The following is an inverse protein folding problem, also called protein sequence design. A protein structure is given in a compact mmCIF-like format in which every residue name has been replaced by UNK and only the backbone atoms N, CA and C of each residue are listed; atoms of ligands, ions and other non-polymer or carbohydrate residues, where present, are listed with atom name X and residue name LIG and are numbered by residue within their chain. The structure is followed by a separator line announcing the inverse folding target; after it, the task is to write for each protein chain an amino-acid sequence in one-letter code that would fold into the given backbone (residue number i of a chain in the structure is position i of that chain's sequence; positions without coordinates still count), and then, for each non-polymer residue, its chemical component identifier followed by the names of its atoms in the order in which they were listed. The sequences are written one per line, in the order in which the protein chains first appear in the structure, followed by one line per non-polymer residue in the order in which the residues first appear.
data_IF_014922027650
#
_entry.id   IF_014922027650
#
_cell.length_a   1.000
_cell.length_b   1.000
_cell.length_c   1.000
_cell.angle_alpha   90.00
_cell.angle_beta   90.00
_cell.angle_gamma   90.00
#
_symmetry.space_group_name_H-M   'P 1'
#
loop_
_entity.id
_entity.type
_entity.pdbx_description
1 polymer ?
#
# COMPACT_ATOMS: atom_id res chain seq x y z
N UNK A 1 -17.76 -7.28 4.80
CA UNK A 1 -16.79 -7.79 3.47
C UNK A 1 -17.84 -6.32 2.23
N UNK A 2 -16.27 -6.61 1.67
CA UNK A 2 -17.31 -6.04 -0.02
C UNK A 2 -17.28 -7.03 -0.75
N UNK A 3 -17.69 -7.12 -1.95
CA UNK A 3 -17.36 -8.00 -2.99
C UNK A 3 -17.59 -7.84 -4.17
N UNK A 4 -16.46 -7.23 -4.52
CA UNK A 4 -16.17 -6.91 -5.96
C UNK A 4 -16.34 -7.72 -6.97
N UNK A 5 -16.94 -7.09 -7.98
CA UNK A 5 -17.35 -7.96 -9.79
C UNK A 5 -16.34 -7.81 -10.43
N UNK A 6 -16.01 -8.58 -10.87
CA UNK A 6 -15.20 -9.25 -12.37
C UNK A 6 -15.72 -9.28 -13.64
N UNK A 7 -15.35 -8.71 -14.83
CA UNK A 7 -15.48 -9.29 -16.24
C UNK A 7 -14.56 -9.94 -16.44
N UNK A 8 -14.70 -11.25 -17.58
CA UNK A 8 -13.53 -12.03 -18.04
C UNK A 8 -12.34 -10.76 -19.14
N UNK A 9 -13.46 -9.59 -19.42
CA UNK A 9 -12.63 -8.55 -20.32
C UNK A 9 -11.68 -7.94 -19.31
N UNK A 10 -12.43 -7.82 -18.12
CA UNK A 10 -11.61 -6.86 -17.03
C UNK A 10 -10.42 -7.64 -16.76
N UNK A 11 -10.15 -9.36 -16.34
CA UNK A 11 -9.28 -10.21 -16.65
C UNK A 11 -8.55 -10.33 -17.57
N UNK A 12 -8.74 -10.57 -18.90
CA UNK A 12 -7.83 -10.37 -19.67
C UNK A 12 -6.97 -8.85 -19.80
N UNK A 13 -7.60 -8.06 -20.04
CA UNK A 13 -6.88 -6.90 -19.93
C UNK A 13 -5.72 -6.65 -19.17
N UNK A 14 -6.14 -7.33 -17.52
CA UNK A 14 -4.77 -7.16 -16.60
C UNK A 14 -3.66 -7.97 -16.97
N UNK A 15 -3.66 -8.95 -17.84
CA UNK A 15 -2.43 -9.72 -18.32
C UNK A 15 -2.08 -9.06 -19.84
N UNK A 16 -3.06 -9.13 -20.38
CA UNK A 16 -2.50 -7.75 -21.59
C UNK A 16 -1.80 -6.58 -21.30
N UNK A 17 -2.71 -6.08 -20.62
CA UNK A 17 -1.77 -4.27 -20.03
C UNK A 17 -0.41 -4.59 -19.46
N UNK A 18 -0.66 -5.67 -19.17
CA UNK A 18 1.01 -5.63 -18.66
C UNK A 18 1.88 -5.89 -19.66
N UNK A 19 2.20 -7.29 -20.47
CA UNK A 19 2.44 -7.74 -21.76
C UNK A 19 2.36 -6.29 -22.75
N UNK A 20 1.60 -5.71 -22.74
CA UNK A 20 1.56 -4.20 -23.81
C UNK A 20 2.71 -3.51 -23.28
N UNK A 21 3.61 -3.54 -21.64
CA UNK A 21 4.18 -2.47 -20.90
C UNK A 21 5.98 -2.99 -21.09
N UNK A 22 5.72 -4.41 -20.44
CA UNK A 22 6.92 -5.32 -20.23
C UNK A 22 6.96 -6.34 -21.27
N UNK A 23 8.70 -6.44 -21.70
CA UNK A 23 8.82 -6.97 -22.84
C UNK A 23 9.29 -8.87 -21.99
N UNK A 24 7.91 -9.50 -22.34
CA UNK A 24 7.90 -11.01 -21.63
C UNK A 24 7.46 -11.88 -22.58
N UNK A 25 7.79 -12.89 -22.35
CA UNK A 25 7.86 -14.59 -23.64
C UNK A 25 7.50 -15.28 -22.70
N UNK A 26 7.52 -16.64 -23.48
CA UNK A 26 7.42 -18.20 -23.54
C UNK A 26 8.82 -18.45 -22.52
N UNK A 27 10.10 -17.75 -23.06
CA UNK A 27 11.13 -18.24 -22.09
C UNK A 27 11.31 -17.61 -20.68
N UNK A 28 10.22 -16.57 -20.07
CA UNK A 28 10.22 -16.02 -19.25
C UNK A 28 9.62 -16.95 -17.92
N UNK A 29 9.71 -16.37 -16.58
CA UNK A 29 10.21 -17.12 -15.53
C UNK A 29 9.32 -16.03 -14.24
N UNK A 30 8.23 -16.81 -13.92
CA UNK A 30 7.94 -15.17 -12.63
C UNK A 30 7.87 -16.49 -11.21
N UNK A 31 8.49 -15.95 -10.26
CA UNK A 31 8.10 -16.61 -9.34
C UNK A 31 6.63 -15.42 -8.31
N UNK A 32 5.66 -16.22 -8.08
CA UNK A 32 4.75 -15.44 -7.57
C UNK A 32 3.95 -16.23 -6.29
N UNK A 33 4.71 -15.45 -5.08
CA UNK A 33 5.16 -15.98 -3.42
C UNK A 33 3.57 -15.25 -3.08
N UNK A 34 2.69 -14.70 -4.09
CA UNK A 34 1.63 -14.00 -3.80
C UNK A 34 0.39 -14.92 -3.33
N UNK A 35 -0.68 -14.59 -2.22
CA UNK A 35 -2.19 -15.57 -2.16
C UNK A 35 -2.62 -15.34 -3.44
N UNK A 36 -3.23 -16.47 -4.21
CA UNK A 36 -3.93 -16.80 -5.48
C UNK A 36 -5.72 -16.13 -5.30
N UNK A 37 -6.08 -15.88 -3.46
CA UNK A 37 -7.22 -15.48 -3.60
C UNK A 37 -6.90 -13.74 -3.93
N UNK A 38 -5.88 -13.14 -3.97
CA UNK A 38 -5.92 -11.80 -4.10
C UNK A 38 -5.41 -11.53 -5.76
N UNK A 39 -6.20 -10.10 -5.97
CA UNK A 39 -6.34 -9.80 -7.78
C UNK A 39 -5.03 -10.17 -8.15
N UNK A 40 -4.20 -9.20 -7.29
CA UNK A 40 -2.85 -9.01 -8.30
C UNK A 40 -2.31 -10.15 -8.53
N UNK A 41 -2.26 -11.49 -7.73
CA UNK A 41 -1.79 -12.30 -7.83
C UNK A 41 -2.31 -13.00 -9.08
N UNK A 42 -4.07 -13.42 -9.41
CA UNK A 42 -4.40 -13.87 -10.05
C UNK A 42 -4.50 -13.40 -11.04
N UNK A 43 -4.37 -12.08 -11.78
CA UNK A 43 -4.88 -11.70 -13.07
C UNK A 43 -3.82 -11.32 -13.52
N UNK A 44 -3.12 -10.02 -12.82
CA UNK A 44 -1.96 -9.54 -13.99
C UNK A 44 -0.75 -10.13 -14.06
N UNK A 45 -0.51 -11.32 -12.67
CA UNK A 45 0.69 -12.06 -12.91
C UNK A 45 0.05 -13.20 -13.41
N UNK A 46 -0.86 -14.55 -12.95
CA UNK A 46 -0.92 -15.58 -13.51
C UNK A 46 -2.00 -15.16 -14.81
N UNK A 47 -2.58 -14.44 -15.44
CA UNK A 47 -2.85 -14.03 -16.76
C UNK A 47 -2.21 -13.31 -17.37
N UNK A 48 -0.48 -12.84 -17.29
CA UNK A 48 0.29 -12.53 -18.11
C UNK A 48 0.94 -13.92 -18.30
N UNK A 49 1.25 -14.57 -17.82
CA UNK A 49 1.98 -16.07 -17.96
C UNK A 49 1.50 -16.85 -18.77
N UNK A 50 -0.24 -16.99 -18.52
CA UNK A 50 -1.03 -18.06 -19.75
C UNK A 50 -1.34 -17.06 -20.54
N UNK A 51 -1.23 -16.01 -20.97
CA UNK A 51 -1.08 -14.78 -21.92
C UNK A 51 0.49 -15.10 -22.98
N UNK A 52 1.20 -15.34 -22.24
CA UNK A 52 2.39 -14.91 -23.00
C UNK A 52 3.05 -16.42 -23.22
N UNK A 53 2.80 -17.77 -22.15
CA UNK A 53 3.31 -18.98 -22.53
C UNK A 53 4.69 -18.79 -21.21
N UNK A 54 4.58 -18.11 -20.71
CA UNK A 54 5.74 -18.03 -19.26
C UNK A 54 5.40 -18.75 -18.47
N UNK A 55 6.66 -19.42 -17.79
CA UNK A 55 6.37 -20.37 -16.75
C UNK A 55 6.06 -19.46 -15.36
N UNK A 56 5.19 -19.83 -14.74
CA UNK A 56 4.69 -19.25 -13.27
C UNK A 56 5.15 -20.57 -12.21
N UNK A 57 6.25 -19.83 -10.97
CA UNK A 57 6.26 -20.83 -10.11
C UNK A 57 5.49 -20.54 -8.81
N UNK A 58 4.87 -21.16 -7.72
CA UNK A 58 4.53 -20.93 -6.95
C UNK A 58 5.35 -21.41 -5.83
N UNK A 59 5.45 -20.84 -4.59
CA UNK A 59 6.79 -21.49 -3.51
C UNK A 59 6.05 -22.47 -2.70
N UNK A 60 5.19 -21.82 -2.46
CA UNK A 60 3.96 -22.79 -1.51
C UNK A 60 2.84 -21.80 -1.29
N UNK A 61 1.58 -22.90 -1.07
CA UNK A 61 0.15 -22.37 -1.10
C UNK A 61 0.00 -21.18 -0.05
N UNK A 62 0.86 -20.77 0.75
CA UNK A 62 0.64 -19.80 1.89
C UNK A 62 1.63 -18.38 1.53
N UNK A 63 2.72 -18.56 0.29
CA UNK A 63 3.29 -17.40 -0.77
C UNK A 63 4.53 -17.45 0.43
N UNK A 64 4.45 -16.17 0.38
CA UNK A 64 5.63 -15.37 1.70
C UNK A 64 5.78 -15.86 2.89
N UNK A 65 4.47 -16.30 3.41
CA UNK A 65 4.36 -16.76 4.91
C UNK A 65 4.50 -18.21 5.00
N UNK A 66 4.76 -19.08 3.46
CA UNK A 66 5.08 -20.11 4.01
C UNK A 66 6.22 -20.15 4.52
N UNK A 67 6.55 -21.53 5.30
CA UNK A 67 8.06 -21.91 6.43
C UNK A 67 8.89 -22.18 5.28
N UNK A 68 10.27 -21.24 5.48
CA UNK A 68 11.39 -21.31 4.65
C UNK A 68 11.55 -20.47 3.25
N UNK A 69 10.68 -19.78 2.69
CA UNK A 69 10.04 -19.28 1.62
C UNK A 69 10.99 -17.91 1.78
N UNK A 70 11.47 -17.15 2.46
CA UNK A 70 12.13 -16.28 2.38
C UNK A 70 13.54 -16.60 2.58
N UNK A 71 14.12 -17.37 3.50
CA UNK A 71 15.24 -17.90 3.74
C UNK A 71 15.99 -18.66 2.59
N UNK A 72 14.91 -19.68 1.45
CA UNK A 72 15.43 -20.00 -0.03
C UNK A 72 14.88 -19.35 -0.82
N UNK A 73 14.29 -17.54 -0.96
CA UNK A 73 14.17 -16.95 -1.99
C UNK A 73 15.14 -16.79 -3.01
N UNK A 74 16.08 -16.61 -2.79
CA UNK A 74 17.28 -16.60 -3.78
C UNK A 74 18.04 -17.84 -4.34
N UNK A 75 17.95 -18.68 -3.87
CA UNK A 75 17.96 -20.04 -4.35
C UNK A 75 16.93 -20.41 -4.85
N UNK A 76 15.49 -20.40 -4.63
CA UNK A 76 14.15 -20.41 -5.84
C UNK A 76 14.74 -19.60 -7.01
N UNK A 77 14.94 -18.35 -7.08
CA UNK A 77 15.45 -17.24 -8.09
C UNK A 77 16.18 -18.53 -8.86
N UNK A 78 17.41 -18.92 -8.31
CA UNK A 78 18.78 -19.88 -8.86
C UNK A 78 18.31 -21.05 -10.32
N UNK A 79 17.07 -21.88 -9.09
CA UNK A 79 16.80 -23.25 -9.78
C UNK A 79 16.14 -22.59 -10.64
N UNK A 80 14.88 -21.96 -11.02
CA UNK A 80 13.95 -22.03 -11.17
C UNK A 80 14.66 -20.73 -12.78
N UNK A 81 15.63 -20.44 -12.87
CA UNK A 81 15.81 -18.94 -13.48
C UNK A 81 14.97 -18.09 -13.71
N UNK A 82 14.37 -17.19 -12.29
CA UNK A 82 13.52 -16.75 -12.53
C UNK A 82 13.95 -15.01 -13.35
N UNK A 83 13.23 -14.94 -14.13
CA UNK A 83 13.44 -13.41 -14.82
C UNK A 83 12.80 -12.49 -14.09
N UNK A 84 11.50 -12.75 -13.29
CA UNK A 84 10.66 -11.29 -12.59
C UNK A 84 10.10 -12.01 -11.28
N UNK A 85 9.80 -11.50 -10.12
CA UNK A 85 9.17 -12.05 -8.94
C UNK A 85 8.24 -10.44 -8.60
N UNK A 86 6.87 -10.85 -7.76
CA UNK A 86 6.06 -9.88 -7.40
C UNK A 86 6.37 -9.85 -5.96
N UNK A 87 6.36 -8.75 -5.09
CA UNK A 87 6.55 -8.40 -3.78
C UNK A 87 5.31 -7.43 -3.55
N UNK A 88 5.28 -7.45 -2.30
CA UNK A 88 4.85 -6.06 -1.21
C UNK A 88 5.62 -5.13 -0.48
N UNK A 89 5.59 -4.03 -0.33
CA UNK A 89 6.55 -3.71 0.89
C UNK A 89 7.53 -4.33 1.57
N UNK A 90 6.29 -5.01 2.46
CA UNK A 90 6.95 -5.63 3.46
C UNK A 90 7.54 -6.93 3.18
N UNK A 91 7.48 -7.82 1.94
CA UNK A 91 8.22 -8.81 1.69
C UNK A 91 9.19 -7.90 1.14
N UNK A 92 8.89 -7.19 0.33
CA UNK A 92 10.71 -6.35 0.57
C UNK A 92 11.69 -6.00 1.48
N UNK A 93 11.09 -5.92 2.68
CA UNK A 93 11.53 -5.66 4.00
C UNK A 93 12.35 -7.01 4.62
N UNK A 94 11.62 -7.65 4.08
CA UNK A 94 12.24 -9.38 5.13
C UNK A 94 12.94 -9.51 3.60
N UNK A 95 13.24 -9.47 2.78
CA UNK A 95 14.15 -10.28 1.69
C UNK A 95 15.50 -9.38 2.22
N UNK A 96 15.42 -8.09 1.84
CA UNK A 96 16.29 -7.50 2.53
C UNK A 96 17.15 -7.95 4.03
N UNK A 97 16.72 -8.50 4.57
CA UNK A 97 17.32 -9.53 5.60
C UNK A 97 17.78 -10.71 5.36
N UNK A 98 17.71 -11.17 4.37
CA UNK A 98 18.49 -12.28 3.60
C UNK A 98 19.52 -12.12 3.17
N UNK A 99 20.54 -12.92 2.80
CA UNK A 99 21.78 -12.67 2.35
C UNK A 99 21.52 -13.18 0.85
N UNK A 100 21.49 -12.34 -0.35
CA UNK A 100 21.35 -12.80 -1.55
C UNK A 100 22.80 -13.63 -1.64
N UNK A 101 22.73 -15.01 -1.31
CA UNK A 101 23.75 -15.78 -1.43
C UNK A 101 23.57 -17.58 -2.57
N UNK A 102 22.95 -16.58 -3.92
CA UNK A 102 22.43 -17.79 -4.75
C UNK A 102 22.75 -16.93 -6.24
N UNK A 103 22.85 -17.34 -7.50
CA UNK A 103 22.58 -16.60 -9.28
C UNK A 103 21.71 -16.10 -9.04
N UNK A 104 21.37 -15.07 -9.08
CA UNK A 104 20.38 -13.80 -9.50
C UNK A 104 20.00 -13.28 -10.95
N UNK A 105 21.08 -13.84 -11.55
CA UNK A 105 21.81 -13.27 -12.47
C UNK A 105 20.70 -13.26 -13.86
N UNK A 106 19.96 -14.22 -14.06
CA UNK A 106 18.27 -14.34 -14.59
C UNK A 106 17.45 -13.32 -14.31
N UNK A 107 17.40 -12.81 -13.18
CA UNK A 107 16.08 -11.67 -12.60
C UNK A 107 16.61 -10.25 -13.60
N UNK A 108 15.09 -9.88 -14.35
CA UNK A 108 15.67 -8.44 -15.13
C UNK A 108 14.19 -7.32 -14.07
N UNK A 109 13.60 -8.08 -13.27
CA UNK A 109 12.36 -6.40 -12.58
C UNK A 109 11.98 -7.53 -11.27
N UNK A 110 11.73 -6.32 -10.51
CA UNK A 110 11.05 -6.64 -9.04
C UNK A 110 9.77 -6.05 -9.09
N UNK A 111 8.72 -6.51 -9.20
CA UNK A 111 7.40 -6.36 -9.40
C UNK A 111 6.94 -5.93 -8.34
N UNK A 112 6.65 -4.46 -7.58
CA UNK A 112 6.38 -4.32 -6.36
C UNK A 112 4.83 -3.19 -6.28
N UNK A 113 4.01 -3.93 -5.36
CA UNK A 113 2.66 -2.99 -5.51
C UNK A 113 1.44 -3.14 -4.07
N UNK A 114 0.72 -2.98 -3.82
CA UNK A 114 -0.59 -3.07 -3.14
C UNK A 114 -0.42 -2.33 -2.28
N UNK A 115 1.18 -1.57 -1.73
CA UNK A 115 0.92 -0.58 -0.27
C UNK A 115 1.80 0.59 -1.25
N UNK A 116 2.29 1.45 -0.34
CA UNK A 116 3.14 2.46 -1.11
C UNK A 116 4.57 1.87 -0.58
N UNK A 117 5.82 1.97 -1.50
CA UNK A 117 7.11 1.91 -1.03
C UNK A 117 7.52 2.72 -0.78
N UNK A 118 8.49 2.82 0.34
CA UNK A 118 9.21 3.85 1.11
C UNK A 118 10.43 4.26 0.53
N UNK A 119 10.90 5.15 -0.03
CA UNK A 119 11.67 5.78 -1.00
C UNK A 119 13.23 4.92 -0.65
N UNK A 120 13.74 5.06 0.49
CA UNK A 120 14.78 4.47 1.13
C UNK A 120 14.98 2.59 0.98
N UNK A 121 13.94 2.18 1.44
CA UNK A 121 13.46 0.55 1.25
C UNK A 121 13.94 0.07 -0.51
N UNK A 122 13.34 1.39 -1.22
CA UNK A 122 13.64 1.25 -2.58
C UNK A 122 15.05 1.28 -3.24
N UNK A 123 15.62 2.74 -2.66
CA UNK A 123 17.28 2.80 -3.02
C UNK A 123 17.73 1.33 -2.49
N UNK A 124 17.84 1.10 -1.36
CA UNK A 124 18.63 0.03 -0.79
C UNK A 124 18.52 -1.71 -1.36
N UNK A 125 17.14 -1.72 -1.71
CA UNK A 125 17.00 -3.00 -2.43
C UNK A 125 17.60 -3.04 -3.73
N UNK A 126 17.56 -1.80 -4.23
CA UNK A 126 17.55 -2.17 -5.61
C UNK A 126 19.76 -1.94 -5.90
N UNK A 127 19.94 -1.07 -4.93
CA UNK A 127 21.67 -1.02 -4.60
C UNK A 127 22.19 -2.72 -4.19
N UNK A 128 20.99 -3.10 -3.09
CA UNK A 128 21.79 -4.55 -2.40
C UNK A 128 21.66 -5.57 -3.33
N UNK A 129 20.68 -5.72 -4.67
CA UNK A 129 20.20 -6.79 -5.21
C UNK A 129 20.68 -6.64 -6.77
N UNK A 130 20.86 -5.05 -7.09
CA UNK A 130 21.34 -4.52 -8.67
C UNK A 130 20.02 -4.89 -9.74
N UNK A 131 18.87 -4.95 -8.84
CA UNK A 131 17.93 -4.83 -9.76
C UNK A 131 16.72 -4.12 -9.45
N UNK A 132 15.98 -3.87 -10.95
CA UNK A 132 15.19 -2.27 -11.05
C UNK A 132 13.76 -2.82 -10.29
N UNK A 133 13.21 -1.88 -9.26
CA UNK A 133 11.84 -2.29 -9.02
C UNK A 133 10.93 -1.46 -10.02
N UNK A 134 9.87 -2.06 -10.63
CA UNK A 134 8.82 -1.56 -11.23
C UNK A 134 7.90 -1.22 -10.65
N UNK A 135 7.29 -0.17 -9.71
CA UNK A 135 6.35 0.06 -8.56
C UNK A 135 4.79 -0.01 -9.83
N UNK A 136 3.81 -0.40 -9.29
CA UNK A 136 2.15 -0.79 -9.47
C UNK A 136 1.45 -0.27 -8.98
N UNK A 137 0.33 0.46 -9.39
CA UNK A 137 -0.97 1.10 -8.35
C UNK A 137 -2.45 0.46 -9.28
N UNK A 138 -2.85 -0.11 -8.25
CA UNK A 138 -4.20 -0.45 -8.40
C UNK A 138 -5.31 -1.41 -7.70
N UNK A 139 -6.50 -1.12 -7.35
CA UNK A 139 -7.33 -1.87 -6.12
C UNK A 139 -8.34 -3.20 -7.06
N UNK A 140 -9.08 -3.38 -6.13
CA UNK A 140 -9.85 -4.70 -6.48
C UNK A 140 -11.08 -4.43 -7.22
N UNK A 141 -11.40 -2.87 -7.32
CA UNK A 141 -12.58 -2.54 -7.81
C UNK A 141 -12.19 -2.01 -9.57
N UNK A 142 -11.04 -2.43 -9.86
CA UNK A 142 -10.71 -2.05 -11.22
C UNK A 142 -9.67 -3.33 -12.02
N UNK A 143 -10.24 -4.47 -11.37
CA UNK A 143 -9.72 -5.83 -11.34
C UNK A 143 -8.11 -5.86 -11.24
N UNK A 144 -7.30 -4.66 -11.14
CA UNK A 144 -5.82 -4.84 -10.39
C UNK A 144 -5.07 -3.87 -11.02
N UNK A 145 -4.66 -3.32 -11.90
CA UNK A 145 -3.62 -2.32 -12.25
C UNK A 145 -4.42 -1.34 -12.77
N UNK A 146 -4.25 -0.29 -12.71
CA UNK A 146 -4.17 1.28 -13.32
C UNK A 146 -3.06 2.12 -13.72
N UNK A 147 -1.90 1.79 -13.23
CA UNK A 147 -0.54 1.81 -13.21
C UNK A 147 0.25 1.60 -13.15
N UNK A 148 1.53 1.87 -13.78
CA UNK A 148 3.05 1.09 -13.48
C UNK A 148 4.09 1.86 -13.91
N UNK A 149 5.06 1.64 -13.35
CA UNK A 149 6.28 2.03 -13.79
C UNK A 149 6.78 1.33 -15.96
N UNK A 150 7.15 1.85 -16.46
CA UNK A 150 7.48 1.76 -17.68
C UNK A 150 8.98 1.24 -17.20
N UNK A 151 9.04 0.01 -18.05
CA UNK A 151 11.17 -0.05 -17.50
C UNK A 151 12.02 0.72 -18.51
N UNK A 152 11.76 0.85 -19.53
CA UNK A 152 12.37 2.37 -20.46
C UNK A 152 12.56 3.16 -20.25
N UNK A 153 11.53 3.74 -19.42
CA UNK A 153 11.60 4.99 -18.92
C UNK A 153 11.99 5.16 -18.02
N UNK A 154 11.94 6.78 -17.35
CA UNK A 154 12.32 7.35 -16.45
C UNK A 154 11.82 7.22 -15.22
N UNK A 155 12.74 7.31 -14.57
CA UNK A 155 12.74 6.15 -12.91
C UNK A 155 12.55 7.35 -12.18
N UNK A 156 11.26 7.48 -11.99
CA UNK A 156 10.42 8.53 -10.63
C UNK A 156 10.18 8.11 -9.53
N UNK A 157 11.22 7.76 -8.61
CA UNK A 157 10.80 6.89 -7.32
C UNK A 157 9.75 7.70 -6.42
N UNK A 158 8.91 7.32 -5.92
CA UNK A 158 7.89 8.08 -5.03
C UNK A 158 6.72 7.97 -5.91
N UNK A 159 6.51 8.00 -7.08
CA UNK A 159 5.57 7.90 -8.30
C UNK A 159 4.51 6.26 -7.98
N UNK A 160 3.92 6.05 -9.23
CA UNK A 160 3.49 4.56 -9.40
C UNK A 160 3.59 4.52 -10.85
N UNK A 161 4.15 4.87 -11.36
CA UNK A 161 4.63 5.07 -13.00
C UNK A 161 3.34 5.81 -13.87
N UNK A 162 3.05 5.40 -15.01
CA UNK A 162 1.85 6.13 -15.97
C UNK A 162 0.46 5.06 -15.98
N UNK A 163 -0.48 5.64 -16.12
CA UNK A 163 -1.54 4.97 -16.47
C UNK A 163 -1.34 3.67 -17.71
N UNK A 164 -1.90 2.36 -17.49
CA UNK A 164 -2.01 1.40 -18.48
C UNK A 164 -2.68 1.63 -19.54
N UNK A 165 -2.17 1.25 -20.69
CA UNK A 165 -3.33 1.33 -22.08
C UNK A 165 -4.80 1.22 -21.74
N UNK A 166 -5.30 2.51 -22.45
CA UNK A 166 -6.79 1.88 -22.06
C UNK A 166 -7.09 2.73 -20.25
N UNK A 167 -6.70 3.04 -19.70
CA UNK A 167 -6.81 3.51 -18.34
C UNK A 167 -6.52 4.80 -18.74
N UNK A 168 -8.18 5.63 -18.23
CA UNK A 168 -8.63 6.80 -18.19
C UNK A 168 -8.11 7.28 -16.72
N UNK A 169 -7.43 7.84 -16.74
CA UNK A 169 -7.22 8.40 -15.27
C UNK A 169 -7.20 9.71 -15.10
N UNK A 170 -8.19 10.55 -14.46
CA UNK A 170 -8.50 12.30 -14.05
C UNK A 170 -8.27 12.21 -12.24
N UNK A 171 -7.78 13.32 -12.06
CA UNK A 171 -7.33 13.96 -10.97
C UNK A 171 -8.87 14.60 -10.65
N UNK A 172 -9.87 14.65 -9.79
CA UNK A 172 -11.12 15.23 -9.33
C UNK A 172 -10.70 15.84 -7.98
N UNK A 173 -11.18 17.42 -8.14
CA UNK A 173 -11.70 18.15 -6.74
C UNK A 173 -13.13 17.20 -6.75
N UNK A 174 -13.73 16.86 -5.89
CA UNK A 174 -15.10 16.96 -5.48
C UNK A 174 -15.82 17.19 -4.02
N UNK A 175 -16.58 17.89 -3.90
CA UNK A 175 -17.34 18.15 -2.48
C UNK A 175 -17.71 16.84 -2.04
N UNK A 176 -18.14 17.80 -0.67
CA UNK A 176 -18.10 16.66 0.64
C UNK A 176 -19.30 15.95 0.10
N UNK A 177 -20.50 16.72 -0.27
CA UNK A 177 -21.62 16.31 -0.78
C UNK A 177 -21.28 15.32 -2.29
N UNK A 178 -20.30 15.47 -2.93
CA UNK A 178 -20.28 14.32 -4.57
C UNK A 178 -20.84 15.11 -5.51
N UNK A 179 -21.56 16.72 -5.32
CA UNK A 179 -22.37 16.76 -6.77
C UNK A 179 -21.18 17.76 -7.01
N UNK A 180 -20.67 18.66 -6.72
CA UNK A 180 -19.48 19.55 -7.23
C UNK A 180 -18.56 18.40 -7.63
N UNK A 181 -17.98 18.08 -8.80
CA UNK A 181 -16.98 17.89 -9.68
C UNK A 181 -16.16 18.46 -10.91
N UNK A 182 -14.89 18.87 -9.98
CA UNK A 182 -13.57 19.58 -11.23
C UNK A 182 -12.71 18.88 -11.56
N UNK A 183 -12.08 18.88 -12.98
CA UNK A 183 -11.11 18.29 -13.13
C UNK A 183 -10.01 19.13 -12.34
N UNK A 184 -9.01 19.17 -11.56
CA UNK A 184 -7.64 19.13 -11.08
C UNK A 184 -6.63 19.43 -12.42
N UNK A 185 -5.94 20.42 -12.02
CA UNK A 185 -4.66 20.64 -13.07
C UNK A 185 -3.82 19.71 -12.85
N UNK A 186 -2.56 19.98 -13.89
CA UNK A 186 -1.55 18.80 -13.73
C UNK A 186 -0.61 19.69 -12.36
N UNK A 187 -0.21 19.03 -11.34
CA UNK A 187 0.54 19.00 -10.46
C UNK A 187 -0.34 19.49 -9.37
N UNK A 188 -1.63 19.59 -9.23
CA UNK A 188 -3.04 19.25 -8.22
C UNK A 188 -3.23 18.42 -7.83
N UNK A 189 -3.36 18.47 -6.72
CA UNK A 189 -3.72 17.34 -5.45
C UNK A 189 -5.56 16.90 -5.59
N UNK A 190 -6.03 16.47 -5.97
CA UNK A 190 -7.06 15.56 -5.91
C UNK A 190 -7.70 14.28 -5.91
N UNK A 191 -8.89 13.72 -5.95
CA UNK A 191 -9.17 12.34 -5.82
C UNK A 191 -8.79 11.26 -7.25
N UNK A 192 -8.15 10.39 -7.78
CA UNK A 192 -7.85 9.50 -8.26
C UNK A 192 -9.29 8.85 -8.64
N UNK A 193 -9.67 9.37 -9.89
CA UNK A 193 -10.83 8.61 -10.41
C UNK A 193 -10.26 7.81 -11.89
N UNK A 194 -10.77 6.28 -11.92
CA UNK A 194 -10.22 5.77 -12.86
C UNK A 194 -11.57 4.93 -13.94
N UNK A 195 -11.30 5.13 -15.19
CA UNK A 195 -12.11 4.25 -15.78
C UNK A 195 -11.50 3.02 -17.28
N UNK A 196 -11.60 2.13 -17.10
CA UNK A 196 -10.29 1.35 -17.62
C UNK A 196 -11.40 -0.30 -18.07
N UNK A 197 -11.04 -0.78 -18.90
CA UNK A 197 -11.90 -2.14 -18.97
C UNK A 197 -12.29 -3.13 -18.04
N UNK A 198 -11.19 -3.34 -17.01
CA UNK A 198 -11.21 -4.11 -15.42
C UNK A 198 -12.40 -3.16 -14.59
N UNK A 199 -12.86 -2.32 -14.87
CA UNK A 199 -14.48 -1.10 -14.02
C UNK A 199 -15.59 -2.04 -15.07
N UNK A 200 -16.13 -2.63 -13.65
CA UNK A 200 -17.74 -2.72 -14.02
C UNK A 200 -18.40 -1.66 -13.50
N UNK A 201 -18.94 -0.66 -14.49
CA UNK A 201 -19.52 0.49 -14.42
C UNK A 201 -21.02 0.26 -13.54
N UNK A 202 -21.33 0.83 -12.47
CA UNK A 202 -22.55 1.02 -12.54
C UNK A 202 -23.03 -0.36 -11.73
N UNK A 203 -22.18 -1.29 -11.51
CA UNK A 203 -22.22 -3.04 -10.76
C UNK A 203 -20.99 -3.64 -10.43
N UNK A 204 -20.46 -2.32 -9.76
CA UNK A 204 -18.80 -2.52 -8.98
C UNK A 204 -18.82 -3.62 -7.74
N UNK A 205 -20.01 -3.43 -7.08
CA UNK A 205 -19.68 -4.37 -5.60
C UNK A 205 -21.27 -5.54 -5.94
N UNK A 206 -21.85 -7.00 -5.35
CA UNK A 206 -22.67 -7.17 -5.39
C UNK A 206 -23.66 -6.40 -4.79
N UNK A 207 -23.61 -5.54 -3.60
CA UNK A 207 -24.57 -5.06 -3.00
C UNK A 207 -24.25 -3.25 -3.45
N UNK A 208 -25.95 -3.23 -4.14
CA UNK A 208 -26.07 -2.22 -5.25
C UNK A 208 -26.07 -0.98 -4.08
N UNK A 209 -26.16 -0.85 -2.76
CA UNK A 209 -25.96 0.23 -2.04
C UNK A 209 -24.31 1.01 -1.93
N UNK A 210 -23.70 -0.27 -2.13
CA UNK A 210 -22.45 0.47 -2.30
C UNK A 210 -21.57 1.10 -3.37
N UNK A 211 -22.61 0.61 -4.56
CA UNK A 211 -22.49 0.93 -6.01
C UNK A 211 -22.87 2.86 -5.89
N UNK A 212 -23.62 3.28 -4.93
CA UNK A 212 -24.12 4.43 -4.54
C UNK A 212 -23.06 5.56 -4.51
N UNK A 213 -22.84 6.36 -5.38
CA UNK A 213 -22.09 7.58 -5.63
C UNK A 213 -20.41 7.53 -5.62
N UNK A 214 -20.25 5.63 -6.27
CA UNK A 214 -18.71 5.25 -6.32
C UNK A 214 -18.10 6.17 -7.78
N UNK A 215 -19.09 6.88 -8.58
CA UNK A 215 -18.74 6.92 -10.23
C UNK A 215 -18.64 8.04 -10.12
N UNK A 216 -17.95 8.95 -10.66
CA UNK A 216 -17.26 10.60 -10.89
C UNK A 216 -17.70 10.54 -12.65
N UNK A 217 -18.76 11.60 -12.77
CA UNK A 217 -19.04 11.33 -14.25
C UNK A 217 -19.95 10.47 -14.50
N UNK A 218 -20.29 9.47 -13.56
CA UNK A 218 -21.42 8.21 -14.13
C UNK A 218 -19.99 7.10 -14.61
N UNK A 219 -19.09 7.15 -15.06
CA UNK A 219 -18.23 6.36 -15.53
C UNK A 219 -17.04 6.23 -15.36
N UNK A 220 -16.14 7.26 -14.26
CA UNK A 220 -14.91 7.26 -13.46
C UNK A 220 -15.22 6.45 -12.24
N UNK A 221 -14.53 5.12 -11.68
CA UNK A 221 -15.06 4.94 -10.30
C UNK A 221 -13.62 5.69 -9.54
N UNK A 222 -14.34 6.17 -8.67
CA UNK A 222 -13.71 7.02 -7.05
C UNK A 222 -13.53 5.90 -6.43
N UNK A 223 -11.79 6.19 -6.45
CA UNK A 223 -11.00 5.03 -5.89
C UNK A 223 -10.64 5.35 -4.13
N UNK A 224 -11.05 6.68 -3.61
CA UNK A 224 -10.89 7.37 -2.63
C UNK A 224 -9.21 7.56 -2.05
N UNK A 225 -8.67 7.10 -3.06
CA UNK A 225 -7.52 7.55 -2.97
C UNK A 225 -6.92 8.78 -3.33
N UNK A 226 -6.12 9.67 -2.29
CA UNK A 226 -5.68 11.08 -3.14
C UNK A 226 -4.03 11.46 -4.02
N UNK A 227 -3.64 12.19 -5.07
CA UNK A 227 -2.97 11.73 -6.06
C UNK A 227 -3.16 12.73 -7.16
N UNK A 228 -2.32 13.21 -7.75
CA UNK A 228 -1.78 14.36 -8.81
C UNK A 228 -1.18 13.87 -10.27
N UNK A 229 -1.35 14.12 -11.12
CA UNK A 229 -0.51 13.89 -12.30
C UNK A 229 0.28 14.92 -12.78
N UNK A 230 1.49 14.41 -13.06
CA UNK A 230 2.52 15.20 -13.07
C UNK A 230 2.89 15.82 -14.51
N UNK A 231 3.70 16.68 -15.04
CA UNK A 231 3.71 17.19 -16.46
C UNK A 231 4.12 16.01 -17.92
N UNK A 232 4.81 14.71 -16.95
CA UNK A 232 5.37 13.68 -17.72
C UNK A 232 4.32 12.91 -17.74
N UNK A 233 2.52 13.07 -17.04
CA UNK A 233 1.88 11.77 -16.87
C UNK A 233 2.41 10.89 -15.67
N UNK A 234 3.25 10.75 -15.21
CA UNK A 234 3.46 9.89 -13.99
C UNK A 234 2.26 10.18 -12.78
N UNK A 235 1.78 9.62 -12.60
CA UNK A 235 0.64 9.51 -10.85
C UNK A 235 1.62 9.11 -9.81
N UNK A 236 1.40 10.10 -8.99
CA UNK A 236 1.79 10.58 -7.65
C UNK A 236 0.34 10.39 -6.58
N UNK A 237 0.91 9.22 -5.89
CA UNK A 237 -0.35 9.29 -4.71
C UNK A 237 0.04 9.83 -3.81
N UNK A 238 -0.70 10.73 -2.91
CA UNK A 238 -0.75 11.72 -1.88
C UNK A 238 -1.20 11.08 -0.79
N UNK A 239 -1.75 9.73 -0.64
CA UNK A 239 -2.26 9.36 0.85
C UNK A 239 -4.00 8.73 0.35
N UNK A 240 -4.59 8.42 1.63
CA UNK A 240 -6.13 7.50 1.06
C UNK A 240 -6.81 8.47 2.00
N UNK A 241 -7.72 9.30 1.15
CA UNK A 241 -9.33 10.42 2.19
C UNK A 241 -9.04 9.55 3.32
N UNK A 242 -9.40 8.59 3.65
CA UNK A 242 -9.67 7.70 4.61
C UNK A 242 -8.80 7.72 5.82
N UNK A 243 -7.62 7.77 5.50
CA UNK A 243 -6.23 7.46 6.53
C UNK A 243 -5.66 9.26 6.93
N UNK A 244 -6.09 9.82 6.08
CA UNK A 244 -4.90 11.34 6.51
C UNK A 244 -5.79 11.51 7.99
N UNK A 245 -4.56 12.17 8.67
CA UNK A 245 -4.76 12.90 9.98
C UNK A 245 -5.07 13.76 10.13
N UNK A 246 -6.12 14.07 10.57
CA UNK A 246 -6.90 15.87 10.66
C UNK A 246 -6.64 16.27 11.97
N UNK A 247 -5.37 16.93 11.94
CA UNK A 247 -5.03 17.58 12.90
C UNK A 247 -5.20 19.07 12.90
N UNK A 248 -6.16 19.59 13.96
CA UNK A 248 -6.55 21.03 13.70
C UNK A 248 -6.90 21.78 12.79
N UNK A 249 -8.04 20.83 12.01
CA UNK A 249 -8.31 21.12 10.45
C UNK A 249 -7.28 21.13 9.39
N UNK A 250 -5.84 20.35 9.49
CA UNK A 250 -5.37 19.85 8.55
C UNK A 250 -4.93 18.45 8.43
N UNK A 251 -4.70 18.53 6.99
CA UNK A 251 -4.93 17.47 6.21
C UNK A 251 -3.97 16.28 6.33
N UNK A 252 -3.05 15.56 7.23
CA UNK A 252 -1.77 15.07 7.23
C UNK A 252 -1.62 14.14 6.86
N UNK A 253 -0.49 13.41 5.64
CA UNK A 253 -0.67 11.86 5.03
C UNK A 253 0.17 11.29 5.81
N UNK A 254 0.02 10.16 6.65
CA UNK A 254 0.40 9.43 7.16
C UNK A 254 1.81 8.51 6.46
N UNK A 255 2.33 8.72 5.03
CA UNK A 255 2.81 8.51 4.48
C UNK A 255 4.33 8.93 4.35
N UNK A 256 4.34 10.05 5.05
CA UNK A 256 5.19 10.96 4.96
C UNK A 256 5.92 10.77 6.27
N UNK A 257 5.79 10.48 7.51
CA UNK A 257 6.07 10.10 8.72
C UNK A 257 6.78 8.81 8.32
N UNK A 258 5.35 7.58 7.37
CA UNK A 258 6.33 6.26 7.05
C UNK A 258 7.44 6.29 7.11
N UNK A 259 7.72 6.92 5.53
CA UNK A 259 8.80 7.30 4.56
C UNK A 259 9.81 7.91 5.40
N UNK A 260 9.78 8.61 5.99
CA UNK A 260 11.21 9.51 7.20
C UNK A 260 11.33 8.56 8.06
N UNK A 261 10.59 7.68 8.88
CA UNK A 261 10.97 6.88 9.71
C UNK A 261 11.83 5.50 9.30
N UNK A 262 11.41 4.95 7.98
CA UNK A 262 11.76 4.30 7.32
C UNK A 262 13.59 4.26 6.54
N UNK A 263 13.77 5.41 6.91
CA UNK A 263 14.70 5.66 7.19
C UNK A 263 15.95 5.42 7.83
N UNK A 264 15.50 5.57 8.76
CA UNK A 264 16.39 4.30 9.74
C UNK A 264 16.39 3.36 10.02
N UNK A 265 18.15 3.34 10.44
CA UNK A 265 18.48 1.59 9.94
C UNK A 265 17.89 0.83 10.58
N UNK A 266 18.18 0.72 11.92
CA UNK A 266 16.76 -0.19 13.10
C UNK A 266 15.65 -0.16 12.57
N UNK A 267 14.64 0.57 11.51
CA UNK A 267 13.29 0.33 11.18
C UNK A 267 13.11 -0.53 10.52
N UNK A 268 12.29 -1.66 10.50
CA UNK A 268 11.82 -2.53 9.33
C UNK A 268 10.84 -2.05 8.79
N UNK A 269 9.63 -1.82 9.51
CA UNK A 269 8.24 -1.44 8.94
C UNK A 269 7.84 -0.04 9.78
N UNK A 270 6.94 0.35 9.30
CA UNK A 270 6.79 2.12 9.95
C UNK A 270 4.62 1.68 9.80
N UNK A 271 3.89 2.12 10.57
CA UNK A 271 2.76 2.01 10.57
C UNK A 271 1.97 3.77 11.14
N UNK A 272 2.17 4.27 10.57
CA UNK A 272 1.35 5.56 11.23
C UNK A 272 0.13 6.19 10.87
N UNK A 273 -0.66 6.51 11.82
CA UNK A 273 -2.22 6.41 11.92
C UNK A 273 -2.20 8.16 12.84
N UNK A 274 -3.63 8.46 12.91
CA UNK A 274 -3.96 9.52 13.87
C UNK A 274 -4.74 9.03 15.25
N UNK A 275 -4.02 9.46 16.24
CA UNK A 275 -4.79 9.03 17.72
C UNK A 275 -5.55 9.91 18.03
N UNK A 276 -6.33 9.69 18.77
CA UNK A 276 -7.51 10.93 19.69
C UNK A 276 -6.83 12.19 19.77
N UNK A 277 -7.18 13.19 20.08
CA UNK A 277 -6.56 14.38 20.88
C UNK A 277 -7.84 15.61 20.94
N UNK A 278 -8.00 15.34 22.40
CA UNK A 278 -8.94 16.95 23.05
C UNK A 278 -8.79 17.92 22.02
N UNK A 279 -7.88 18.48 21.65
CA UNK A 279 -7.33 19.95 21.20
C UNK A 279 -7.45 20.01 19.68
N UNK A 280 -7.00 18.72 19.09
CA UNK A 280 -6.50 18.44 17.59
C UNK A 280 -7.60 17.91 16.76
N UNK A 281 -8.70 17.04 17.81
CA UNK A 281 -9.17 16.21 17.10
C UNK A 281 -8.18 15.01 16.88
N UNK A 282 -7.20 15.00 15.49
CA UNK A 282 -6.42 13.92 15.75
C UNK A 282 -4.76 14.93 15.66
N UNK A 283 -4.04 13.66 15.90
CA UNK A 283 -2.34 13.97 16.57
C UNK A 283 -1.99 12.87 15.51
N UNK A 284 -0.58 12.94 15.13
CA UNK A 284 0.24 12.02 14.43
C UNK A 284 0.62 10.87 15.46
N UNK A 285 0.47 9.32 15.34
CA UNK A 285 1.71 8.27 16.11
C UNK A 285 1.75 7.85 15.06
N UNK A 286 2.56 6.86 15.61
CA UNK A 286 3.64 5.99 15.30
C UNK A 286 3.88 4.41 15.41
N UNK A 287 3.93 3.20 14.96
CA UNK A 287 4.04 2.02 15.40
C UNK A 287 5.38 1.44 14.40
N UNK A 288 6.21 1.18 15.14
CA UNK A 288 7.39 0.25 13.99
C UNK A 288 7.68 -0.72 15.02
N UNK A 289 7.93 -1.68 13.99
CA UNK A 289 8.92 -2.67 13.88
C UNK A 289 10.14 -2.53 13.26
N UNK A 290 11.20 -3.74 14.47
CA UNK A 290 12.72 -3.29 14.32
C UNK A 290 13.03 -4.21 12.94
N UNK A 291 14.11 -3.65 12.45
CA UNK A 291 14.98 -5.05 11.91
C UNK A 291 15.57 -6.11 13.16
N UNK A 292 15.82 -7.04 12.95
CA UNK A 292 16.26 -7.95 13.80
C UNK A 292 17.26 -8.25 14.11
N UNK A 293 17.37 -7.81 15.81
CA UNK A 293 18.49 -7.60 16.47
C UNK A 293 19.15 -6.47 16.33
N UNK A 294 18.66 -5.13 15.81
CA UNK A 294 18.84 -3.84 15.90
C UNK A 294 18.01 -3.36 17.43
N UNK A 295 18.69 -2.28 17.79
CA UNK A 295 18.73 -1.66 19.40
C UNK A 295 18.40 -0.57 19.21
N UNK A 296 17.19 0.29 19.17
CA UNK A 296 17.34 1.72 19.81
C UNK A 296 15.01 1.64 20.27
N UNK A 297 15.30 2.72 21.02
CA UNK A 297 14.08 3.30 21.60
C UNK A 297 13.26 4.40 20.95
N UNK A 298 11.99 4.15 21.28
CA UNK A 298 11.18 5.70 20.91
C UNK A 298 11.69 7.06 20.72
N UNK A 299 12.66 7.52 22.08
CA UNK A 299 12.86 8.73 22.05
C UNK A 299 13.68 9.43 21.06
N UNK A 300 14.54 8.15 20.68
CA UNK A 300 16.02 7.83 19.23
C UNK A 300 15.36 8.30 18.26
N UNK A 301 14.17 7.42 17.89
CA UNK A 301 13.02 7.41 16.56
C UNK A 301 12.29 8.74 16.65
N UNK A 302 11.72 9.56 17.90
CA UNK A 302 11.43 11.03 17.66
C UNK A 302 12.49 12.25 17.18
N UNK A 303 13.38 11.70 17.46
CA UNK A 303 14.63 12.62 17.42
C UNK A 303 14.91 12.53 15.83
N UNK A 304 15.03 11.02 15.78
CA UNK A 304 15.37 11.52 14.44
C UNK A 304 13.98 11.89 13.25
N UNK A 305 13.21 11.58 13.53
CA UNK A 305 12.40 11.88 12.71
C UNK A 305 11.93 13.47 12.79
N UNK A 306 11.95 13.83 13.88
CA UNK A 306 12.33 15.39 13.88
C UNK A 306 13.37 16.41 13.43
N UNK A 307 14.46 15.30 12.88
CA UNK A 307 15.39 16.19 11.86
C UNK A 307 15.11 16.00 10.65
N UNK A 308 14.32 15.60 9.98
CA UNK A 308 13.68 14.51 8.90
C UNK A 308 12.77 15.39 8.88
N UNK A 309 11.54 15.61 9.30
CA UNK A 309 10.13 16.27 8.60
C UNK A 309 10.10 17.70 9.04
N UNK A 310 10.35 18.57 8.06
CA UNK A 310 10.29 20.20 8.03
C UNK A 310 8.82 20.55 8.32
N UNK A 311 7.70 19.47 8.24
CA UNK A 311 5.71 20.00 8.47
C UNK A 311 5.85 19.55 10.22
N UNK A 312 6.14 20.35 10.80
CA UNK A 312 5.86 20.30 12.22
C UNK A 312 4.22 19.63 12.89
N UNK A 313 3.22 19.38 11.64
CA UNK A 313 1.97 19.09 11.89
C UNK A 313 2.16 17.60 11.95
N UNK A 314 3.04 17.08 10.99
CA UNK A 314 3.55 16.15 10.41
C UNK A 314 4.56 15.03 11.80
N UNK A 315 4.47 15.72 12.44
CA UNK A 315 5.41 15.31 14.03
C UNK A 315 4.72 14.66 14.88
N UNK A 316 4.88 12.63 14.70
CA UNK A 316 4.68 12.05 15.76
C UNK A 316 4.53 12.36 17.16
N UNK A 317 3.45 12.59 18.06
CA UNK A 317 3.56 13.03 19.26
C UNK A 317 3.91 11.35 19.91
N UNK A 318 3.73 10.62 19.52
CA UNK A 318 4.23 9.33 19.91
C UNK A 318 4.65 7.66 18.55
N UNK A 319 5.32 7.34 19.44
CA UNK A 319 6.05 6.04 18.60
C UNK A 319 5.96 4.71 19.82
N UNK A 320 5.62 3.72 19.05
CA UNK A 320 5.42 2.67 19.69
C UNK A 320 6.36 1.72 18.67
N UNK A 321 7.53 0.69 19.49
CA UNK A 321 7.80 -0.28 19.17
C UNK A 321 7.54 -1.72 19.49
N UNK A 322 7.53 -2.34 18.46
CA UNK A 322 6.26 -3.56 18.20
C UNK A 322 6.96 -4.82 17.97
N UNK A 323 6.94 -5.99 18.39
CA UNK A 323 7.50 -6.78 18.00
C UNK A 323 7.21 -7.62 16.58
N UNK A 324 6.10 -7.09 16.29
CA UNK A 324 5.69 -7.46 14.97
C UNK A 324 4.28 -6.72 14.36
N UNK A 325 3.97 -5.99 13.33
CA UNK A 325 3.24 -4.85 13.03
C UNK A 325 1.77 -5.97 12.90
N UNK A 326 0.43 -5.55 12.95
CA UNK A 326 -0.41 -6.09 12.49
C UNK A 326 -0.44 -5.77 10.52
N UNK A 327 -0.56 -7.23 9.93
CA UNK A 327 -0.52 -7.03 8.69
C UNK A 327 -2.00 -8.43 8.33
N UNK A 328 -2.58 -7.69 6.99
CA UNK A 328 -3.28 -8.49 6.39
C UNK A 328 -2.80 -9.34 5.82
N UNK A 329 -3.91 -10.88 5.37
CA UNK A 329 -3.45 -11.87 4.30
C UNK A 329 -2.53 -11.90 3.52
N UNK A 330 -2.34 -10.40 2.45
CA UNK A 330 -1.41 -10.33 1.71
C UNK A 330 -0.42 -9.39 2.06
N UNK A 331 -0.06 -9.45 3.35
CA UNK A 331 1.21 -8.73 3.86
C UNK A 331 1.13 -7.11 4.11
N UNK A 332 -0.05 -6.51 3.82
CA UNK A 332 -0.03 -4.99 4.35
C UNK A 332 -0.37 -4.56 5.54
N UNK A 333 -0.07 -3.55 6.15
CA UNK A 333 -0.11 -3.58 7.51
C UNK A 333 -1.32 -2.88 7.54
N UNK A 334 -2.33 -3.74 9.01
CA UNK A 334 -3.22 -3.37 8.84
C UNK A 334 -3.49 -2.04 10.04
N UNK A 335 -3.65 -0.82 9.45
CA UNK A 335 -4.02 0.36 9.97
C UNK A 335 -5.19 0.14 10.83
N UNK A 336 -6.03 -0.30 11.02
CA UNK A 336 -7.29 -0.38 11.82
C UNK A 336 -7.09 -0.69 13.20
N UNK A 337 -6.09 -2.13 13.05
CA UNK A 337 -5.55 -2.29 14.98
C UNK A 337 -4.97 -0.93 15.13
N UNK A 338 -3.78 -0.71 14.60
CA UNK A 338 -3.41 0.31 15.20
C UNK A 338 -3.88 1.36 16.18
N UNK A 339 -5.71 1.77 15.23
CA UNK A 339 -5.94 2.67 15.51
C UNK A 339 -6.56 2.85 16.69
N UNK A 340 -6.75 1.20 16.83
CA UNK A 340 -8.09 0.96 18.04
C UNK A 340 -6.94 0.46 19.35
N UNK A 341 -5.63 0.04 19.17
CA UNK A 341 -4.81 0.16 19.86
C UNK A 341 -4.21 1.70 20.36
N UNK A 342 -4.59 2.61 19.72
CA UNK A 342 -4.32 4.33 19.86
C UNK A 342 -4.88 4.38 20.64
N UNK A 343 -6.59 4.16 20.06
CA UNK A 343 -7.58 4.68 20.64
C UNK A 343 -7.51 4.02 22.63
N UNK A 344 -7.48 2.95 23.17
CA UNK A 344 -7.40 2.23 24.01
C UNK A 344 -6.33 3.25 24.66
N UNK A 345 -5.33 3.01 24.71
CA UNK A 345 -4.27 3.57 25.34
C UNK A 345 -4.54 5.33 25.77
N UNK A 346 -4.48 5.79 24.96
CA UNK A 346 -5.17 7.08 25.04
C UNK A 346 -6.32 7.67 25.90
N UNK A 347 -7.60 6.42 25.83
CA UNK A 347 -8.66 6.78 26.22
C UNK A 347 -8.34 6.34 27.84
N UNK A 348 -7.21 5.34 27.76
CA UNK A 348 -7.22 4.60 29.42
C UNK A 348 -6.35 6.06 30.08
N UNK A 349 -5.09 6.35 29.53
CA UNK A 349 -4.40 7.15 30.36
C UNK A 349 -5.30 8.19 30.60
N UNK A 350 -6.30 8.90 29.73
CA UNK A 350 -7.34 9.93 30.19
C UNK A 350 -7.74 9.57 31.47
N UNK A 351 -8.66 8.80 31.39
CA UNK A 351 -9.35 7.95 32.45
C UNK A 351 -8.40 7.99 34.04
N UNK A 352 -7.10 7.82 33.74
CA UNK A 352 -6.50 7.96 34.96
C UNK A 352 -5.78 8.57 35.48
N UNK A 353 -5.53 9.87 34.83
CA UNK A 353 -5.32 11.05 34.69
C UNK A 353 -6.20 12.44 35.87
N UNK A 354 -7.83 11.45 35.27
CA UNK A 354 -9.17 11.94 35.84
C UNK A 354 -9.54 11.32 37.01
N UNK A 355 -8.35 10.13 37.52
CA UNK A 355 -8.75 9.45 38.49
C UNK A 355 -10.37 8.85 38.47
N UNK A 356 -10.29 8.18 37.17
CA UNK A 356 -12.13 6.96 36.85
C UNK A 356 -11.23 5.90 37.17
N UNK A 357 -12.31 4.87 37.79
CA UNK A 357 -11.69 3.74 38.16
C UNK A 357 -12.79 2.84 36.86
N UNK A 358 -12.01 2.99 35.52
CA UNK A 358 -12.46 2.28 34.64
C UNK A 358 -12.08 2.15 33.41
N UNK A 359 -11.61 1.28 32.43
CA UNK A 359 -11.21 0.52 31.81
C UNK A 359 -11.52 0.73 30.34
N UNK A 360 -10.78 1.08 29.05
CA UNK A 360 -11.29 0.64 27.80
C UNK A 360 -10.55 -0.63 27.58
N UNK A 361 -11.82 -2.04 27.66
CA UNK A 361 -10.90 -3.64 26.97
C UNK A 361 -11.31 -3.32 25.73
N UNK A 362 -11.92 -2.97 24.83
CA UNK A 362 -11.96 -3.54 23.17
C UNK A 362 -12.79 -1.99 22.72
N UNK A 363 -12.09 -1.77 21.32
CA UNK A 363 -12.90 -1.13 20.71
C UNK A 363 -13.34 -1.73 19.08
N UNK A 364 -14.48 -1.26 19.24
CA UNK A 364 -15.37 -2.31 17.92
C UNK A 364 -16.08 -1.00 16.78
N UNK A 365 -15.83 -1.68 15.91
CA UNK A 365 -15.92 -1.22 14.47
C UNK A 365 -18.11 -1.03 14.74
N UNK A 366 -18.45 -0.24 15.17
CA UNK A 366 -20.30 0.24 14.85
C UNK A 366 -20.27 0.79 13.37
N UNK A 367 -21.67 0.22 13.14
CA UNK A 367 -22.18 0.55 11.60
C UNK A 367 -22.69 1.93 11.58
N UNK A 368 -23.37 2.50 12.49
CA UNK A 368 -23.86 3.89 12.82
C UNK A 368 -22.73 4.60 13.49
N UNK A 369 -21.96 3.97 14.65
CA UNK A 369 -21.03 5.33 15.57
C UNK A 369 -19.64 5.14 15.23
N UNK A 370 -19.71 4.59 14.27
CA UNK A 370 -17.72 3.93 13.72
C UNK A 370 -17.14 3.42 15.07
N UNK A 371 -15.97 3.59 15.29
CA UNK A 371 -15.62 3.43 16.17
C UNK A 371 -15.86 3.71 18.10
N UNK A 372 -16.38 2.51 18.38
CA UNK A 372 -17.04 2.62 19.54
C UNK A 372 -16.17 1.45 20.37
N UNK A 373 -15.85 2.55 22.03
CA UNK A 373 -14.92 1.91 23.23
C UNK A 373 -16.15 1.07 23.97
N UNK A 374 -15.89 -0.22 24.73
CA UNK A 374 -16.02 -0.63 25.48
C UNK A 374 -15.19 -0.64 26.79
N UNK A 375 -16.13 -0.14 27.57
CA UNK A 375 -15.59 0.40 28.80
C UNK A 375 -15.73 -0.91 29.89
N UNK A 376 -15.30 -1.13 30.95
CA UNK A 376 -15.33 -1.99 32.29
C UNK A 376 -15.30 -1.23 33.36
N UNK A 377 -15.98 -1.23 34.56
CA UNK A 377 -15.42 -0.26 35.81
C UNK A 377 -15.79 -1.29 37.09
#
# INVERSE_FOLDING_TARGET
PKIAQHSVRGMLYQGWGLLSVIDWDENDSMLCPLPMFHVFAVYPMLMTCVTSGAHIIFPTPQGYRGDGVFENFWKLVERWKVSFFVMVPTAASALMQVDVNADVSSLRYALCGSAPLPKDLFNKFEKATGLQILEGYGMTETTCLISGYPPAGTKKIGSVGIPFPYSDVKILAISDDGKDIQSCKTEEIGEICVNNPGVLVGNTYTDSRKNENLFAFSTHLRTGDLGKLDKDGYLWITGRAKDLIIRGGHNVDPAIIEDALSGHASVALVGAIGQPDLHSGEVPCAYVELVQGAKTDANELLKFVQEKLDNKLALPVYIEILTELPKTAVGKIFKPDLRRRAIVRVLNAEMQLKGIQAEVTEVLEDKVSGLTAIISG
#
